data_IF_138373338925
#
_entry.id   IF_138373338925
#
_cell.length_a   1.000
_cell.length_b   1.000
_cell.length_c   1.000
_cell.angle_alpha   90.00
_cell.angle_beta   90.00
_cell.angle_gamma   90.00
#
_symmetry.space_group_name_H-M   'P 1'
#
loop_
_entity.id
_entity.type
_entity.pdbx_description
1 polymer ?
#
# COMPACT_ATOMS: atom_id res chain seq x y z
N UNK A 1 39.39 -0.83 -38.67
CA UNK A 1 38.98 0.19 -37.54
C UNK A 1 37.65 -0.50 -36.91
N UNK A 2 38.18 -0.98 -36.06
CA UNK A 2 36.57 -1.54 -34.62
C UNK A 2 35.83 -0.92 -34.79
N UNK A 3 34.67 -1.36 -35.64
CA UNK A 3 33.02 -0.58 -35.51
C UNK A 3 32.74 -0.38 -34.11
N UNK A 4 33.09 0.14 -33.21
CA UNK A 4 32.96 0.88 -32.08
C UNK A 4 31.39 1.90 -32.18
N UNK A 5 30.32 1.73 -31.40
CA UNK A 5 29.15 2.17 -31.72
C UNK A 5 29.11 3.69 -31.30
N UNK A 6 29.01 4.08 -32.36
CA UNK A 6 28.98 5.79 -31.38
C UNK A 6 28.17 6.21 -30.44
N UNK A 7 28.60 6.72 -29.73
CA UNK A 7 27.93 7.49 -28.08
C UNK A 7 27.33 8.18 -28.43
N UNK A 8 25.90 8.77 -28.86
CA UNK A 8 25.10 9.49 -28.85
C UNK A 8 24.66 10.45 -27.79
N UNK A 9 24.06 9.73 -26.90
CA UNK A 9 23.91 10.62 -25.65
C UNK A 9 24.95 11.66 -25.12
N UNK A 10 26.52 11.39 -24.81
CA UNK A 10 26.92 12.27 -24.22
C UNK A 10 27.14 13.56 -24.90
N UNK A 11 27.65 13.25 -26.59
CA UNK A 11 27.57 14.09 -27.66
C UNK A 11 26.53 15.22 -27.41
N UNK A 12 24.91 14.49 -27.58
CA UNK A 12 24.02 15.46 -27.34
C UNK A 12 23.93 16.42 -25.81
N UNK A 13 24.20 15.95 -24.50
CA UNK A 13 24.72 16.10 -23.77
C UNK A 13 25.23 17.74 -24.02
N UNK A 14 26.51 17.52 -24.77
CA UNK A 14 27.28 18.62 -24.69
C UNK A 14 27.11 19.47 -25.93
N UNK A 15 26.34 19.25 -26.75
CA UNK A 15 25.80 20.15 -27.66
C UNK A 15 24.85 21.05 -27.26
N UNK A 16 23.76 20.41 -26.13
CA UNK A 16 22.71 21.08 -25.10
C UNK A 16 23.70 21.76 -24.42
N UNK A 17 24.55 21.26 -23.75
CA UNK A 17 25.49 22.89 -23.03
C UNK A 17 25.95 23.84 -23.94
N UNK A 18 26.62 23.87 -24.83
CA UNK A 18 26.90 24.25 -25.99
C UNK A 18 25.78 25.33 -26.17
N UNK A 19 24.42 24.73 -26.72
CA UNK A 19 23.84 25.41 -27.46
C UNK A 19 23.19 26.38 -26.53
N UNK A 20 23.09 26.10 -25.20
CA UNK A 20 22.20 26.71 -23.87
C UNK A 20 23.47 27.79 -23.38
N UNK A 21 24.65 27.91 -23.83
CA UNK A 21 25.73 28.45 -23.19
C UNK A 21 25.93 29.59 -22.49
N UNK A 22 24.77 30.33 -22.50
CA UNK A 22 24.98 31.90 -22.22
C UNK A 22 23.53 31.46 -20.99
N UNK A 23 22.69 30.86 -21.04
CA UNK A 23 21.86 30.57 -20.38
C UNK A 23 22.08 29.68 -19.01
N UNK A 24 23.01 28.59 -19.31
CA UNK A 24 23.41 28.05 -17.92
C UNK A 24 23.54 28.28 -16.66
N UNK A 25 24.26 30.01 -16.78
CA UNK A 25 23.73 30.43 -14.95
C UNK A 25 22.57 30.32 -14.09
N UNK A 26 21.17 30.26 -15.66
CA UNK A 26 20.57 30.19 -14.62
C UNK A 26 19.52 28.60 -15.03
N UNK A 27 20.61 27.52 -15.36
CA UNK A 27 19.82 26.04 -15.55
C UNK A 27 20.80 25.23 -14.91
N UNK A 28 19.73 24.27 -14.10
CA UNK A 28 20.78 22.55 -14.10
C UNK A 28 20.87 21.45 -14.95
N UNK A 29 21.50 20.78 -15.29
CA UNK A 29 21.78 19.50 -15.91
C UNK A 29 22.21 18.40 -15.46
N UNK A 30 21.30 17.40 -15.55
CA UNK A 30 21.36 16.23 -14.93
C UNK A 30 21.39 15.08 -15.74
N UNK A 31 22.62 14.68 -16.05
CA UNK A 31 22.33 13.35 -17.07
C UNK A 31 21.82 12.02 -16.42
N UNK A 32 21.12 11.45 -17.30
CA UNK A 32 20.20 9.98 -17.12
C UNK A 32 19.86 9.97 -15.47
N UNK A 33 19.32 10.92 -15.25
CA UNK A 33 18.86 11.28 -13.60
C UNK A 33 17.94 10.22 -13.16
N UNK A 34 17.99 9.36 -11.88
CA UNK A 34 17.22 8.54 -11.51
C UNK A 34 15.81 8.76 -11.03
N UNK A 35 14.77 8.49 -11.68
CA UNK A 35 13.33 8.69 -11.40
C UNK A 35 13.07 8.01 -9.34
N UNK A 36 13.82 7.12 -9.42
CA UNK A 36 13.24 6.08 -8.03
C UNK A 36 14.48 5.53 -7.74
N UNK A 37 14.96 5.47 -6.40
CA UNK A 37 15.81 4.65 -5.69
C UNK A 37 15.97 2.65 -5.93
N UNK A 38 14.09 2.54 -6.21
CA UNK A 38 14.16 1.13 -6.42
C UNK A 38 12.85 1.45 -7.92
N UNK A 39 13.26 -0.04 -8.80
CA UNK A 39 12.57 0.10 -10.01
C UNK A 39 10.58 0.36 -9.56
N UNK A 40 9.82 1.23 -10.43
CA UNK A 40 8.69 1.55 -10.38
C UNK A 40 7.76 0.00 -10.04
N UNK A 41 6.51 0.16 -8.90
CA UNK A 41 6.10 -1.06 -9.05
C UNK A 41 4.57 -0.49 -8.82
N UNK A 42 3.80 -1.69 -9.49
CA UNK A 42 2.17 -1.26 -9.91
C UNK A 42 1.86 -2.45 -8.43
N UNK A 43 0.68 -2.17 -7.99
CA UNK A 43 0.26 -3.29 -6.34
C UNK A 43 -0.22 -3.95 -6.80
N UNK A 44 -1.49 -3.87 -7.83
CA UNK A 44 -2.08 -4.94 -8.32
C UNK A 44 -2.51 -4.67 -10.15
N UNK A 45 -2.07 -5.65 -11.11
CA UNK A 45 -2.36 -5.71 -11.83
C UNK A 45 -3.24 -6.80 -12.54
N UNK A 46 -4.57 -6.51 -12.78
CA UNK A 46 -5.58 -7.25 -13.38
C UNK A 46 -5.18 -7.52 -15.09
N UNK A 47 -5.59 -8.63 -15.15
CA UNK A 47 -5.44 -9.10 -16.57
C UNK A 47 -6.59 -9.93 -17.00
N UNK A 48 -7.32 -9.63 -18.14
CA UNK A 48 -8.25 -10.37 -18.49
C UNK A 48 -7.92 -11.50 -19.29
N UNK A 49 -8.09 -12.75 -19.07
CA UNK A 49 -7.96 -13.87 -19.81
C UNK A 49 -8.38 -14.10 -20.54
N UNK A 50 -9.48 -13.58 -21.16
CA UNK A 50 -10.33 -13.28 -22.34
C UNK A 50 -11.05 -12.13 -23.05
N UNK A 51 -10.58 -11.46 -24.09
CA UNK A 51 -10.87 -9.58 -23.82
C UNK A 51 -12.04 -9.51 -24.01
N UNK A 52 -12.84 -10.13 -24.35
CA UNK A 52 -14.19 -9.92 -25.08
C UNK A 52 -15.40 -10.54 -23.82
N UNK A 53 -14.90 -10.88 -22.38
CA UNK A 53 -15.71 -11.35 -21.60
C UNK A 53 -15.98 -10.27 -20.82
N UNK A 54 -17.19 -10.05 -20.66
CA UNK A 54 -17.93 -8.59 -19.64
C UNK A 54 -17.90 -9.50 -18.12
N UNK A 55 -17.66 -8.53 -17.53
CA UNK A 55 -17.34 -8.61 -16.17
C UNK A 55 -19.03 -7.96 -15.73
N UNK A 56 -19.35 -8.68 -14.56
CA UNK A 56 -20.56 -8.22 -14.30
C UNK A 56 -20.65 -7.50 -12.67
N UNK A 57 -19.49 -7.82 -12.14
CA UNK A 57 -19.18 -6.84 -10.52
C UNK A 57 -19.34 -5.38 -11.01
N UNK A 58 -20.18 -4.54 -10.09
CA UNK A 58 -20.03 -3.02 -10.36
C UNK A 58 -18.63 -2.38 -10.13
N UNK A 59 -17.41 -3.22 -9.23
CA UNK A 59 -16.51 -2.31 -9.73
C UNK A 59 -15.56 -3.24 -10.85
N UNK A 60 -15.87 -4.30 -11.20
CA UNK A 60 -15.26 -4.37 -12.63
C UNK A 60 -15.80 -4.52 -13.69
N UNK A 61 -16.67 -3.79 -13.96
CA UNK A 61 -17.50 -3.46 -15.18
C UNK A 61 -16.97 -2.50 -15.89
N UNK A 62 -16.00 -1.63 -15.51
CA UNK A 62 -15.06 -0.69 -16.48
C UNK A 62 -14.39 -1.02 -16.82
N UNK A 63 -13.29 -2.43 -16.36
CA UNK A 63 -12.45 -3.14 -16.33
C UNK A 63 -12.07 -3.41 -18.07
N UNK A 64 -11.01 -3.08 -18.82
CA UNK A 64 -10.58 -3.09 -20.03
C UNK A 64 -10.05 -4.39 -19.65
N UNK A 65 -8.72 -4.74 -20.83
CA UNK A 65 -8.09 -6.51 -20.39
C UNK A 65 -6.83 -5.92 -19.73
N UNK A 66 -6.53 -4.74 -19.36
CA UNK A 66 -5.18 -4.62 -18.65
C UNK A 66 -5.96 -3.49 -17.31
N UNK A 67 -5.80 -3.91 -16.10
CA UNK A 67 -6.33 -3.05 -14.91
C UNK A 67 -5.13 -2.31 -13.84
N UNK A 68 -4.89 -1.84 -13.91
CA UNK A 68 -3.83 -1.70 -12.77
C UNK A 68 -4.17 -0.65 -11.65
N UNK A 69 -4.50 -1.01 -10.47
CA UNK A 69 -5.11 -0.88 -9.07
C UNK A 69 -3.15 -0.12 -8.41
N UNK A 70 -4.04 1.11 -7.84
CA UNK A 70 -2.96 1.53 -6.80
C UNK A 70 -4.00 1.65 -5.22
N UNK A 71 -3.26 1.47 -4.22
CA UNK A 71 -3.99 0.92 -3.13
C UNK A 71 -3.91 1.80 -2.27
N UNK A 72 -4.63 2.95 -1.68
CA UNK A 72 -3.95 3.80 -0.16
C UNK A 72 -4.53 2.97 0.86
N UNK A 73 -4.07 2.53 2.30
CA UNK A 73 -4.57 1.78 3.73
C UNK A 73 -5.48 2.51 4.16
N UNK A 74 -6.27 2.61 4.84
CA UNK A 74 -7.35 3.37 5.54
C UNK A 74 -6.67 4.64 6.41
N UNK A 75 -5.56 4.88 6.93
CA UNK A 75 -5.10 5.58 7.61
C UNK A 75 -4.23 6.57 6.71
N UNK A 76 -3.93 6.07 4.78
CA UNK A 76 -3.14 6.92 4.41
C UNK A 76 -4.08 8.07 3.27
N UNK A 77 -3.42 8.95 2.34
CA UNK A 77 -4.43 9.51 1.80
C UNK A 77 -4.15 9.60 -0.13
N UNK A 78 -4.86 9.61 -0.50
CA UNK A 78 -4.71 9.40 -2.38
C UNK A 78 -4.27 10.99 -2.69
N UNK A 79 -3.34 11.25 -3.00
CA UNK A 79 -2.30 12.13 -3.37
C UNK A 79 -2.60 12.74 -5.01
N UNK A 80 -2.50 13.96 -5.50
CA UNK A 80 -1.99 14.39 -6.70
C UNK A 80 -0.67 13.64 -7.32
N UNK A 81 0.24 13.28 -6.47
CA UNK A 81 1.56 12.75 -7.02
C UNK A 81 1.03 11.15 -7.19
N UNK A 82 0.52 10.47 -6.28
CA UNK A 82 -0.03 9.36 -6.62
C UNK A 82 -0.91 9.58 -8.18
N UNK A 83 -1.75 9.80 -8.14
CA UNK A 83 -1.74 10.04 -9.82
C UNK A 83 -1.26 10.09 -11.07
N UNK A 84 -0.25 11.39 -10.92
CA UNK A 84 0.74 11.02 -11.87
C UNK A 84 1.41 10.05 -11.36
N UNK A 85 2.32 9.33 -10.57
CA UNK A 85 2.78 8.36 -10.33
C UNK A 85 2.29 7.28 -11.57
N UNK A 86 1.04 6.76 -10.85
CA UNK A 86 0.40 5.58 -11.32
C UNK A 86 0.16 5.64 -12.76
N UNK A 87 -0.34 7.22 -13.30
CA UNK A 87 -0.34 7.47 -14.68
C UNK A 87 0.72 7.16 -15.49
N UNK A 88 1.97 7.34 -15.08
CA UNK A 88 3.32 7.59 -15.71
C UNK A 88 3.59 5.98 -15.62
N UNK A 89 3.17 5.12 -14.56
CA UNK A 89 3.12 3.65 -14.65
C UNK A 89 2.53 2.59 -15.75
N UNK A 90 1.39 3.36 -15.73
CA UNK A 90 0.22 3.13 -16.65
C UNK A 90 1.36 3.30 -18.09
N UNK A 91 1.65 4.43 -18.64
CA UNK A 91 2.40 4.44 -19.58
C UNK A 91 3.60 3.61 -20.07
N UNK A 92 4.28 3.17 -18.98
CA UNK A 92 5.39 2.84 -19.13
C UNK A 92 4.86 1.10 -18.96
N UNK A 93 3.83 0.49 -18.39
CA UNK A 93 3.81 -0.76 -18.62
C UNK A 93 3.53 -1.03 -19.78
N UNK A 94 2.48 0.13 -20.53
CA UNK A 94 1.96 -0.28 -21.86
C UNK A 94 3.49 -0.58 -23.18
N UNK A 95 4.51 1.04 -22.82
CA UNK A 95 5.56 0.84 -23.09
C UNK A 95 6.59 -0.20 -23.56
N UNK A 96 6.52 -0.66 -22.42
CA UNK A 96 7.64 -1.62 -21.65
C UNK A 96 7.35 -3.07 -22.40
N UNK A 97 7.32 -2.73 -23.58
CA UNK A 97 7.19 -4.71 -24.15
C UNK A 97 8.36 -4.40 -25.70
N UNK A 98 8.60 -5.68 -26.14
CA UNK A 98 9.29 -5.81 -27.29
C UNK A 98 8.77 -5.72 -28.61
N UNK A 99 7.48 -5.13 -28.70
CA UNK A 99 6.66 -5.21 -29.82
C UNK A 99 5.85 -3.48 -30.04
N UNK A 100 6.02 -2.69 -31.25
CA UNK A 100 4.93 -1.42 -30.97
C UNK A 100 3.86 -2.43 -31.14
N UNK A 101 3.11 -1.21 -29.73
CA UNK A 101 1.89 -1.87 -29.30
C UNK A 101 1.01 -3.18 -29.13
N UNK A 102 2.05 -3.84 -28.58
CA UNK A 102 1.93 -5.52 -27.83
C UNK A 102 0.86 -5.08 -26.78
N UNK A 103 0.46 -4.20 -26.28
CA UNK A 103 -0.43 -3.56 -25.77
C UNK A 103 -1.36 -2.62 -25.76
N UNK A 104 -2.59 -2.78 -26.60
CA UNK A 104 -2.97 -1.42 -27.35
C UNK A 104 -3.64 -0.26 -25.80
N UNK A 105 -3.36 1.03 -25.98
CA UNK A 105 -3.77 1.43 -25.26
C UNK A 105 -5.20 2.01 -24.65
N UNK A 106 -6.06 1.08 -25.59
CA UNK A 106 -7.69 1.40 -25.76
C UNK A 106 -7.34 -0.12 -24.72
N UNK A 107 -6.77 -1.11 -24.33
CA UNK A 107 -6.85 -1.63 -23.45
C UNK A 107 -6.64 -1.74 -21.73
N UNK A 108 -6.16 -0.20 -21.47
CA UNK A 108 -5.78 -0.06 -20.27
C UNK A 108 -7.07 0.77 -19.66
N UNK A 109 -7.11 0.18 -18.21
CA UNK A 109 -7.89 0.79 -17.05
C UNK A 109 -6.91 1.19 -15.74
N UNK A 110 -7.40 2.12 -15.04
CA UNK A 110 -6.70 2.31 -13.97
C UNK A 110 -7.94 2.64 -12.87
N UNK A 111 -7.83 1.94 -11.69
CA UNK A 111 -8.24 1.79 -10.27
C UNK A 111 -7.36 2.29 -9.57
N UNK A 112 -8.14 3.43 -8.56
CA UNK A 112 -7.46 3.90 -7.36
C UNK A 112 -8.08 3.95 -6.44
N UNK A 113 -7.94 3.00 -5.28
CA UNK A 113 -8.62 2.61 -4.17
C UNK A 113 -8.07 3.14 -2.71
N UNK A 114 -8.78 3.73 -1.89
CA UNK A 114 -8.61 4.49 -0.79
C UNK A 114 -9.56 4.28 0.25
N UNK A 115 -9.89 4.62 1.96
CA UNK A 115 -10.78 5.15 2.46
C UNK A 115 -11.11 6.49 2.49
N UNK A 116 -10.52 7.01 1.89
CA UNK A 116 -11.01 9.12 1.95
C UNK A 116 -10.80 9.55 0.97
N UNK A 117 -12.46 10.17 0.65
CA UNK A 117 -12.60 10.60 -0.58
C UNK A 117 -11.57 12.04 -0.66
N UNK A 118 -10.59 11.59 -1.29
CA UNK A 118 -9.33 12.53 -2.02
C UNK A 118 -9.93 14.19 -2.84
N UNK A 119 -10.45 14.76 -1.94
CA UNK A 119 -10.88 16.55 -2.58
C UNK A 119 -10.17 17.19 -2.96
N UNK A 120 -8.79 17.06 -2.54
CA UNK A 120 -7.75 17.79 -3.15
C UNK A 120 -6.66 17.70 -4.60
N UNK A 121 -7.02 16.07 -4.83
CA UNK A 121 -6.40 15.16 -5.85
C UNK A 121 -7.54 15.99 -7.11
N UNK A 122 -9.02 15.05 -6.88
CA UNK A 122 -10.00 15.75 -7.51
C UNK A 122 -10.33 16.99 -8.11
N UNK A 123 -9.72 17.73 -7.54
CA UNK A 123 -10.05 19.64 -7.70
C UNK A 123 -9.00 19.61 -8.45
N UNK A 124 -8.14 18.86 -8.10
CA UNK A 124 -6.45 19.24 -9.70
C UNK A 124 -6.54 19.15 -10.73
N UNK A 125 -7.14 17.70 -10.91
CA UNK A 125 -7.51 16.90 -11.72
C UNK A 125 -8.76 17.37 -12.59
N UNK A 126 -9.44 18.02 -11.89
CA UNK A 126 -10.90 19.24 -12.75
C UNK A 126 -9.81 20.42 -13.48
N UNK A 127 -9.56 21.01 -12.27
CA UNK A 127 -8.57 22.44 -12.86
C UNK A 127 -7.98 21.98 -13.80
N UNK A 128 -6.76 21.33 -13.60
CA UNK A 128 -5.98 21.08 -14.22
C UNK A 128 -5.79 20.36 -16.09
N UNK A 129 -6.18 19.18 -15.74
CA UNK A 129 -6.48 18.08 -16.95
C UNK A 129 -7.95 17.78 -17.13
N UNK A 130 -9.03 18.73 -16.99
CA UNK A 130 -10.34 18.18 -17.07
C UNK A 130 -10.79 17.72 -16.68
N UNK A 131 -10.48 16.47 -15.48
CA UNK A 131 -10.52 15.25 -15.31
C UNK A 131 -12.31 15.32 -14.47
N UNK A 132 -13.01 15.45 -14.34
CA UNK A 132 -14.43 15.30 -13.54
C UNK A 132 -14.52 13.69 -12.92
N UNK A 133 -14.74 14.08 -11.74
CA UNK A 133 -15.31 12.72 -11.04
C UNK A 133 -16.36 12.32 -11.09
N UNK A 134 -17.08 11.35 -11.65
CA UNK A 134 -18.80 11.00 -11.95
C UNK A 134 -19.22 9.99 -11.22
N UNK A 135 -19.87 10.15 -10.07
CA UNK A 135 -20.74 9.09 -9.18
C UNK A 135 -21.67 7.62 -9.95
N UNK A 136 -21.06 6.79 -9.65
CA UNK A 136 -21.59 5.46 -10.42
C UNK A 136 -22.47 4.17 -9.65
N UNK A 137 -21.96 4.37 -8.42
CA UNK A 137 -23.06 3.68 -7.26
C UNK A 137 -22.40 4.14 -6.14
N UNK A 138 -22.34 3.61 -4.64
CA UNK A 138 -22.18 4.37 -3.83
C UNK A 138 -20.12 3.37 -3.57
N UNK A 139 -19.82 4.58 -2.93
CA UNK A 139 -18.07 4.43 -2.92
C UNK A 139 -17.64 4.00 -4.73
N UNK A 140 -18.17 4.33 -5.76
CA UNK A 140 -17.34 3.86 -6.43
C UNK A 140 -17.99 5.27 -7.81
N UNK A 141 -16.80 5.96 -8.41
CA UNK A 141 -16.96 7.17 -8.94
C UNK A 141 -15.89 6.85 -10.47
N UNK A 142 -16.23 7.29 -11.45
CA UNK A 142 -15.29 7.13 -12.64
C UNK A 142 -14.96 8.51 -12.75
N UNK A 143 -13.44 8.87 -13.24
CA UNK A 143 -12.85 9.87 -13.57
C UNK A 143 -12.65 10.28 -14.83
N UNK A 144 -13.90 11.04 -15.39
CA UNK A 144 -14.26 11.29 -16.96
C UNK A 144 -12.96 12.19 -17.31
N UNK A 145 -12.95 12.41 -18.58
CA UNK A 145 -12.04 13.58 -19.40
C UNK A 145 -10.39 12.60 -19.46
N UNK A 146 -10.24 11.75 -19.58
CA UNK A 146 -8.67 10.90 -20.00
C UNK A 146 -9.72 9.97 -21.30
N UNK A 147 -8.15 9.66 -22.00
CA UNK A 147 -8.32 8.27 -22.68
C UNK A 147 -8.34 7.04 -22.24
N UNK A 148 -7.90 6.98 -20.62
CA UNK A 148 -7.66 5.56 -20.08
C UNK A 148 -9.45 6.03 -19.39
N UNK A 149 -9.51 5.00 -19.61
CA UNK A 149 -10.86 4.99 -18.51
C UNK A 149 -10.27 5.05 -16.66
N UNK A 150 -10.66 5.70 -15.85
CA UNK A 150 -10.06 5.97 -14.53
C UNK A 150 -11.21 5.49 -13.64
N UNK A 151 -11.31 4.69 -12.56
CA UNK A 151 -12.32 4.47 -11.65
C UNK A 151 -11.09 4.83 -10.11
N UNK A 152 -12.45 5.57 -9.17
CA UNK A 152 -11.83 5.71 -8.04
C UNK A 152 -12.75 5.12 -7.03
N UNK A 153 -12.29 4.06 -6.37
CA UNK A 153 -13.14 3.06 -5.05
C UNK A 153 -13.02 3.78 -3.62
N UNK A 154 -14.09 4.42 -2.61
CA UNK A 154 -14.25 4.24 -1.48
C UNK A 154 -14.22 3.65 -0.85
N UNK A 155 -13.30 2.89 -0.36
CA UNK A 155 -13.60 1.57 0.22
C UNK A 155 -14.87 1.30 1.39
N UNK A 156 -14.81 2.12 2.39
CA UNK A 156 -15.65 2.37 3.40
C UNK A 156 -17.36 2.70 3.13
N UNK A 157 -17.90 3.05 1.42
CA UNK A 157 -18.62 3.27 1.47
C UNK A 157 -19.28 2.59 0.33
N UNK A 158 -18.49 1.30 -0.54
CA UNK A 158 -19.00 0.39 -0.98
C UNK A 158 -19.65 -0.69 -0.58
N UNK A 159 -21.10 -1.21 -1.60
CA UNK A 159 -22.10 -1.55 -0.45
C UNK A 159 -21.47 -3.55 -0.49
N UNK A 160 -22.27 -4.01 0.62
CA UNK A 160 -21.73 -4.97 1.37
C UNK A 160 -22.09 -6.50 0.77
N UNK A 161 -23.16 -6.25 -0.52
CA UNK A 161 -23.55 -7.17 -1.00
C UNK A 161 -22.95 -7.83 -1.88
N UNK A 162 -22.10 -6.62 -2.72
CA UNK A 162 -21.03 -7.01 -2.96
C UNK A 162 -19.99 -7.52 -2.82
N UNK A 163 -19.42 -6.48 -2.22
CA UNK A 163 -17.99 -5.89 -1.79
C UNK A 163 -17.30 -5.98 0.03
N UNK A 164 -18.13 -7.04 0.51
CA UNK A 164 -18.22 -7.10 1.84
C UNK A 164 -16.95 -6.97 2.22
N UNK A 165 -15.78 -8.06 1.56
CA UNK A 165 -14.82 -7.89 2.43
C UNK A 165 -13.52 -6.81 2.03
N UNK A 166 -13.81 -5.97 0.83
CA UNK A 166 -12.93 -4.83 0.36
C UNK A 166 -13.65 -3.62 1.47
N UNK A 167 -15.02 -3.50 1.80
CA UNK A 167 -15.38 -2.73 3.21
C UNK A 167 -15.29 -2.92 4.09
N UNK A 168 -14.97 -4.30 4.55
CA UNK A 168 -13.95 -4.20 6.39
C UNK A 168 -12.58 -4.13 6.21
N UNK A 169 -11.73 -4.08 4.59
CA UNK A 169 -10.58 -3.36 5.31
C UNK A 169 -10.47 -1.97 5.66
N UNK A 170 -10.66 -2.14 7.18
CA UNK A 170 -10.65 -0.38 7.70
C UNK A 170 -10.35 -1.09 9.45
N UNK A 171 -10.22 -0.19 10.22
CA UNK A 171 -9.56 -0.10 11.40
C UNK A 171 -10.46 0.39 12.28
N UNK A 172 -11.92 0.49 12.42
CA UNK A 172 -12.99 1.45 13.35
C UNK A 172 -14.11 0.25 13.51
N UNK A 173 -13.61 -1.42 13.07
CA UNK A 173 -15.24 -1.84 13.18
C UNK A 173 -15.58 -2.34 14.66
N UNK A 174 -17.04 -2.35 14.65
CA UNK A 174 -17.60 -2.70 15.73
C UNK A 174 -17.54 -3.85 16.18
N UNK A 175 -17.39 -3.79 18.01
CA UNK A 175 -17.16 -5.14 18.86
C UNK A 175 -19.18 -5.51 18.41
N UNK A 176 -19.70 -6.76 18.87
CA UNK A 176 -20.46 -6.54 18.78
C UNK A 176 -21.50 -7.61 17.30
N UNK A 177 -22.19 -6.71 16.70
CA UNK A 177 -23.01 -7.66 15.09
C UNK A 177 -22.22 -7.48 13.82
N UNK A 178 -20.80 -6.48 13.96
CA UNK A 178 -20.48 -6.05 13.04
C UNK A 178 -18.98 -7.53 13.11
N UNK A 179 -18.45 -7.42 13.63
CA UNK A 179 -17.58 -8.52 14.24
C UNK A 179 -18.04 -9.90 13.89
N UNK A 180 -18.78 -10.20 14.54
CA UNK A 180 -19.50 -11.14 14.26
C UNK A 180 -20.33 -11.95 13.19
N UNK A 181 -20.67 -11.44 12.47
CA UNK A 181 -21.09 -11.16 10.87
C UNK A 181 -19.48 -11.62 10.03
N UNK A 182 -18.17 -10.98 10.47
CA UNK A 182 -17.17 -11.06 9.61
C UNK A 182 -17.07 -12.39 10.25
N UNK A 183 -16.62 -12.84 11.38
CA UNK A 183 -16.40 -14.08 11.59
C UNK A 183 -17.81 -15.32 10.97
N UNK A 184 -18.32 -15.25 10.78
CA UNK A 184 -19.69 -15.91 10.58
C UNK A 184 -19.32 -16.78 8.82
N UNK A 185 -18.80 -15.37 8.38
CA UNK A 185 -19.11 -15.38 6.49
C UNK A 185 -17.00 -15.70 7.18
N UNK A 186 -16.31 -15.53 7.51
CA UNK A 186 -14.78 -16.03 7.33
C UNK A 186 -14.89 -17.90 7.82
N UNK A 187 -15.39 -18.37 8.71
CA UNK A 187 -15.70 -19.98 8.84
C UNK A 187 -16.00 -20.69 7.98
N UNK A 188 -17.24 -19.88 6.63
CA UNK A 188 -17.71 -20.95 6.00
C UNK A 188 -16.73 -20.74 4.92
N UNK A 189 -15.40 -20.23 4.83
CA UNK A 189 -14.37 -19.90 3.67
C UNK A 189 -12.75 -20.33 4.35
N UNK A 190 -13.08 -21.19 5.89
CA UNK A 190 -11.89 -21.13 6.30
C UNK A 190 -10.21 -21.74 6.12
N UNK A 191 -10.78 -22.53 4.68
CA UNK A 191 -10.12 -23.23 4.53
C UNK A 191 -8.91 -22.48 3.35
N UNK A 192 -9.59 -21.10 2.40
CA UNK A 192 -9.37 -20.27 1.69
C UNK A 192 -8.09 -19.02 2.50
N UNK A 193 -7.06 -19.20 1.68
CA UNK A 193 -5.70 -18.84 2.16
C UNK A 193 -5.82 -17.33 2.13
N UNK A 194 -6.62 -16.71 0.61
CA UNK A 194 -7.27 -15.30 0.67
C UNK A 194 -7.87 -15.04 2.24
N UNK A 195 -9.10 -15.67 2.21
CA UNK A 195 -10.23 -15.25 3.01
C UNK A 195 -9.09 -15.44 4.66
N UNK A 196 -8.18 -16.19 4.50
CA UNK A 196 -7.28 -16.01 6.28
C UNK A 196 -6.31 -14.57 5.82
N UNK A 197 -6.09 -14.52 4.34
CA UNK A 197 -4.94 -13.06 4.63
C UNK A 197 -5.62 -11.95 4.93
N UNK A 198 -7.13 -12.04 4.82
CA UNK A 198 -7.84 -11.04 4.79
C UNK A 198 -8.17 -10.48 6.64
N UNK A 199 -9.13 -11.74 6.88
CA UNK A 199 -9.33 -11.56 7.92
C UNK A 199 -7.95 -11.74 9.56
N UNK A 200 -6.66 -11.62 9.05
CA UNK A 200 -5.82 -11.88 9.93
C UNK A 200 -5.69 -10.24 10.01
N UNK A 201 -5.33 -9.55 8.62
CA UNK A 201 -5.41 -8.03 8.79
C UNK A 201 -6.32 -7.31 9.72
N UNK A 202 -7.80 -7.55 9.35
CA UNK A 202 -8.86 -7.38 10.13
C UNK A 202 -8.96 -7.29 11.30
N UNK A 203 -8.19 -8.40 12.12
CA UNK A 203 -7.87 -9.05 13.28
C UNK A 203 -6.82 -7.96 14.01
N UNK A 204 -6.13 -7.82 13.39
CA UNK A 204 -4.66 -6.60 13.85
C UNK A 204 -5.36 -5.22 13.53
N UNK A 205 -5.69 -4.99 12.80
CA UNK A 205 -6.13 -3.80 12.51
C UNK A 205 -7.60 -3.35 13.70
N UNK A 206 -8.06 -4.10 13.77
CA UNK A 206 -9.53 -4.17 14.65
C UNK A 206 -8.79 -4.75 16.19
N UNK A 207 -8.28 -4.69 17.10
CA UNK A 207 -7.65 -5.77 17.94
C UNK A 207 -8.21 -5.73 19.30
N UNK A 208 -8.51 -4.30 19.84
CA UNK A 208 -9.41 -4.14 21.07
C UNK A 208 -10.96 -4.49 20.80
N UNK A 209 -11.44 -4.32 19.72
CA UNK A 209 -12.91 -4.90 19.49
C UNK A 209 -13.23 -6.20 19.14
N UNK A 210 -12.10 -6.92 18.54
CA UNK A 210 -12.05 -8.30 18.09
C UNK A 210 -11.51 -9.06 19.64
N UNK A 211 -10.60 -8.44 20.70
CA UNK A 211 -10.66 -8.95 21.96
C UNK A 211 -12.06 -8.90 23.14
N UNK A 212 -12.83 -7.65 22.93
CA UNK A 212 -13.83 -7.85 23.80
C UNK A 212 -14.68 -8.70 23.33
N UNK A 213 -14.93 -9.29 21.88
CA UNK A 213 -16.00 -9.98 21.62
C UNK A 213 -15.50 -11.54 22.10
N UNK A 214 -14.22 -11.81 22.07
CA UNK A 214 -13.80 -12.51 21.72
C UNK A 214 -13.61 -13.16 23.45
N UNK A 215 -13.79 -12.40 24.31
CA UNK A 215 -14.00 -12.38 25.76
C UNK A 215 -15.52 -13.14 26.14
N UNK A 216 -16.20 -12.95 24.92
CA UNK A 216 -17.83 -12.96 25.01
C UNK A 216 -18.46 -14.29 24.75
N UNK A 217 -17.57 -14.72 23.48
CA UNK A 217 -17.50 -15.79 21.90
C UNK A 217 -17.20 -16.78 22.17
N UNK A 218 -17.49 -17.81 22.75
CA UNK A 218 -16.49 -19.36 22.46
C UNK A 218 -15.94 -19.95 20.71
N UNK A 219 -17.11 -19.10 20.09
CA UNK A 219 -16.47 -19.42 18.89
C UNK A 219 -15.73 -19.05 17.94
N UNK A 220 -15.75 -17.53 18.50
CA UNK A 220 -14.08 -16.44 18.18
C UNK A 220 -13.22 -16.90 18.77
N UNK A 221 -13.16 -17.41 19.93
CA UNK A 221 -11.77 -18.42 20.79
C UNK A 221 -11.39 -19.14 20.60
N UNK A 222 -12.31 -20.37 19.81
CA UNK A 222 -11.70 -21.56 19.32
C UNK A 222 -11.11 -21.25 17.82
N UNK A 223 -11.72 -20.24 17.20
CA UNK A 223 -11.39 -19.85 15.31
C UNK A 223 -9.84 -19.72 15.64
N UNK A 224 -9.34 -18.60 16.63
CA UNK A 224 -8.57 -18.27 16.78
C UNK A 224 -7.00 -18.64 17.59
N UNK A 225 -7.43 -19.69 18.02
CA UNK A 225 -6.47 -20.44 18.94
C UNK A 225 -5.27 -20.73 18.76
N UNK A 226 -5.47 -21.37 16.95
CA UNK A 226 -3.78 -21.83 16.86
C UNK A 226 -3.10 -20.33 16.52
N UNK A 227 -4.11 -19.71 15.29
CA UNK A 227 -3.07 -18.41 14.84
C UNK A 227 -2.60 -17.29 16.57
N UNK A 228 -3.15 -17.64 16.93
CA UNK A 228 -2.86 -16.90 18.46
C UNK A 228 -1.70 -17.31 18.69
N UNK A 229 -1.22 -18.77 19.11
CA UNK A 229 -0.18 -19.69 19.58
C UNK A 229 1.11 -19.29 18.85
N UNK A 230 0.91 -19.02 17.19
CA UNK A 230 1.79 -18.47 16.49
C UNK A 230 1.86 -17.08 16.42
N UNK A 231 1.22 -16.34 17.08
CA UNK A 231 1.39 -14.55 17.22
C UNK A 231 2.08 -14.55 18.44
N UNK A 232 1.78 -14.78 19.74
CA UNK A 232 2.38 -15.32 21.20
C UNK A 232 3.70 -15.73 21.00
N UNK A 233 3.78 -17.05 20.22
CA UNK A 233 5.48 -17.68 20.36
C UNK A 233 5.96 -16.74 19.27
N UNK A 234 5.72 -15.70 18.33
CA UNK A 234 6.80 -14.76 17.40
C UNK A 234 6.85 -13.59 18.30
N UNK A 235 5.71 -13.27 19.27
CA UNK A 235 5.51 -11.84 20.13
C UNK A 235 7.03 -12.50 21.20
N UNK A 236 6.92 -13.28 22.03
CA UNK A 236 7.68 -14.29 23.07
C UNK A 236 9.01 -14.38 22.44
N UNK A 237 9.46 -14.26 21.21
CA UNK A 237 10.57 -14.69 20.70
C UNK A 237 11.27 -13.49 20.32
N UNK A 238 10.47 -12.35 19.76
CA UNK A 238 10.61 -11.05 19.79
C UNK A 238 10.94 -10.33 20.73
N UNK A 239 10.00 -10.51 22.24
CA UNK A 239 10.68 -10.06 23.51
C UNK A 239 11.56 -10.23 23.95
N UNK A 240 12.14 -11.77 24.04
CA UNK A 240 13.50 -12.14 24.01
C UNK A 240 14.49 -11.92 23.60
N UNK A 241 14.70 -11.52 22.26
CA UNK A 241 15.40 -11.02 21.53
C UNK A 241 15.65 -9.45 21.86
N UNK A 242 14.75 -8.69 22.06
CA UNK A 242 14.63 -7.18 22.60
C UNK A 242 15.17 -7.52 23.86
N UNK A 243 14.58 -7.98 24.59
CA UNK A 243 15.06 -8.25 26.29
C UNK A 243 17.03 -8.63 26.68
N UNK A 244 17.57 -9.47 25.75
CA UNK A 244 18.99 -9.83 25.49
C UNK A 244 19.51 -8.98 24.64
N UNK A 245 18.93 -7.60 24.13
CA UNK A 245 20.00 -6.81 23.67
C UNK A 245 19.55 -5.24 24.79
N UNK A 246 18.43 -5.27 25.81
CA UNK A 246 18.49 -4.38 26.56
C UNK A 246 19.25 -4.55 27.73
N UNK A 247 19.29 -5.77 27.94
CA UNK A 247 20.78 -6.86 29.27
C UNK A 247 22.06 -6.46 28.43
N UNK A 248 22.12 -6.72 27.22
CA UNK A 248 23.19 -6.16 26.71
C UNK A 248 23.81 -4.90 26.99
N UNK A 249 23.03 -3.78 26.90
CA UNK A 249 23.62 -2.57 26.80
C UNK A 249 23.63 -2.03 28.27
N UNK A 250 22.89 -2.42 29.22
CA UNK A 250 22.49 -2.18 30.23
C UNK A 250 23.82 -2.78 31.00
N UNK A 251 24.58 -4.04 30.86
CA UNK A 251 25.66 -4.35 31.21
C UNK A 251 27.18 -3.67 30.74
N UNK A 252 27.06 -3.18 29.12
CA UNK A 252 27.74 -2.32 28.73
C UNK A 252 27.81 -0.94 29.64
N UNK A 253 26.83 -0.13 29.49
CA UNK A 253 26.93 0.95 30.20
C UNK A 253 26.94 0.93 31.72
N UNK A 254 26.97 -0.46 32.55
CA UNK A 254 27.71 -0.28 33.72
C UNK A 254 28.73 -0.80 33.39
N UNK A 255 29.61 -1.21 32.77
CA UNK A 255 31.10 -1.31 32.82
C UNK A 255 31.67 -0.72 32.48
N UNK A 256 30.68 0.84 32.10
CA UNK A 256 31.56 2.00 31.45
C UNK A 256 31.54 2.80 32.63
N UNK A 257 30.83 2.54 33.84
CA UNK A 257 30.99 3.14 35.06
C UNK A 257 29.35 4.11 34.79
N UNK A 258 28.79 3.99 34.29
CA UNK A 258 27.36 4.84 34.68
C UNK A 258 26.62 4.82 35.70
N UNK A 259 26.15 5.53 36.21
CA UNK A 259 25.45 5.19 37.33
C UNK A 259 23.95 4.14 37.38
N UNK A 260 23.42 3.77 37.76
CA UNK A 260 22.30 2.55 37.90
C UNK A 260 20.88 3.83 37.05
N UNK A 261 20.83 4.98 37.97
CA UNK A 261 19.93 6.22 37.57
C UNK A 261 19.99 6.53 35.75
N UNK A 262 21.82 6.67 36.16
CA UNK A 262 21.94 7.11 34.40
C UNK A 262 21.47 6.06 33.24
N UNK A 263 21.45 4.86 33.68
CA UNK A 263 21.24 3.82 32.84
C UNK A 263 20.16 3.74 32.51
N UNK A 264 19.10 3.59 33.42
CA UNK A 264 17.25 3.54 33.60
C UNK A 264 16.86 4.78 32.82
N UNK A 265 17.55 6.11 32.86
CA UNK A 265 17.26 7.27 31.54
C UNK A 265 17.58 7.11 30.53
N UNK A 266 18.62 6.61 30.32
CA UNK A 266 19.33 5.98 28.86
C UNK A 266 18.37 4.91 27.92
N UNK A 267 17.83 3.85 28.97
CA UNK A 267 16.86 2.42 28.09
C UNK A 267 15.95 2.58 28.05
N UNK A 268 15.29 3.69 28.95
CA UNK A 268 14.12 4.11 29.59
C UNK A 268 12.95 3.06 29.97
N UNK A 269 13.61 2.38 31.47
CA UNK A 269 13.38 1.55 31.93
C UNK A 269 13.27 1.79 33.35
N UNK A 270 12.60 1.38 34.09
CA UNK A 270 12.84 1.57 35.88
C UNK A 270 14.10 0.92 36.21
N UNK A 271 14.60 2.10 37.58
CA UNK A 271 15.43 1.94 38.50
C UNK A 271 15.40 0.35 38.71
N UNK A 272 14.39 0.14 39.03
CA UNK A 272 14.24 -1.27 39.84
C UNK A 272 14.50 -2.61 38.22
N UNK A 273 14.50 -2.46 37.08
CA UNK A 273 14.68 -3.30 36.30
C UNK A 273 15.77 -2.89 36.05
N UNK A 274 16.69 -2.04 35.95
CA UNK A 274 18.05 -2.00 36.13
C UNK A 274 18.79 -2.27 37.06
N UNK A 275 18.13 -2.65 38.23
CA UNK A 275 18.87 -3.35 39.62
C UNK A 275 18.27 -5.31 39.13
N UNK A 276 17.46 -5.27 38.78
CA UNK A 276 16.94 -7.14 38.62
C UNK A 276 18.45 -7.29 37.40
N UNK A 277 18.55 -6.56 36.30
CA UNK A 277 19.22 -7.01 35.19
C UNK A 277 20.53 -7.03 35.45
N UNK A 278 20.82 -6.41 36.34
CA UNK A 278 22.78 -6.49 36.91
C UNK A 278 22.65 -7.24 38.14
N UNK A 279 22.04 -7.61 38.96
CA UNK A 279 21.96 -9.05 40.15
C UNK A 279 22.37 -10.40 39.22
#
# INVERSE_FOLDING_TARGET
MENTKLQWHPAFSAALRITLQEEMEFLEMYEEYPLNKKPPQIDILIIKKLKDITLNKTISRIFRTHNIIEYKAPGDYLSVNDFYKVYGYTCFYQSNTDKIKAIDPRELTITFVCSHYPREMLRHLEEMRGITATFQDDGIYYLTGDAIPIQLLITHKLTQDENYWLQNLRTDLKAGREIRDIVARYEKNRHSKDYAAVMNLITRANWKEMEAERKMCDALKELFAEELQEENAKGMERGKAEGIRLAKLIFRLSAQGNSEEEIAGKCGISLEQVREILE
#
